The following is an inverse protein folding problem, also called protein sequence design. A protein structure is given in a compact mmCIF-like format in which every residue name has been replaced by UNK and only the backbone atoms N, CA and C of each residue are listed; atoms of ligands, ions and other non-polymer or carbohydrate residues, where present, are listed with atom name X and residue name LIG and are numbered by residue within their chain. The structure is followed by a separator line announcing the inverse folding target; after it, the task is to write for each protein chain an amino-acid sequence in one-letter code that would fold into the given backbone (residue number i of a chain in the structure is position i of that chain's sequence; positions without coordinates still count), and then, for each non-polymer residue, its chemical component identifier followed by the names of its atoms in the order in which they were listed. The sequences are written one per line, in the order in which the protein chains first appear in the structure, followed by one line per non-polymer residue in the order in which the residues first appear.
data_IF_809713002706
#
_entry.id   IF_809713002706
#
_cell.length_a   1.000
_cell.length_b   1.000
_cell.length_c   1.000
_cell.angle_alpha   90.00
_cell.angle_beta   90.00
_cell.angle_gamma   90.00
#
_symmetry.space_group_name_H-M   'P 1'
#
loop_
_entity.id
_entity.type
_entity.pdbx_description
1 polymer ?
#
# COMPACT_ATOMS: atom_id res chain seq x y z
N UNK A 1 -10.50 -4.17 31.45
CA UNK A 1 -10.78 -4.04 30.12
C UNK A 1 -9.49 -4.34 29.43
N UNK A 2 -9.43 -5.51 28.50
CA UNK A 2 -8.44 -5.57 27.20
C UNK A 2 -8.94 -4.36 26.40
N UNK A 3 -8.10 -3.42 26.14
CA UNK A 3 -7.51 -2.67 24.94
C UNK A 3 -7.76 -3.03 23.46
N UNK A 4 -8.91 -3.03 22.87
CA UNK A 4 -9.27 -3.21 21.64
C UNK A 4 -7.85 -2.83 20.57
N UNK A 5 -7.82 -4.16 19.89
CA UNK A 5 -6.32 -4.04 19.20
C UNK A 5 -6.91 -3.15 17.76
N UNK A 6 -6.04 -1.85 17.17
CA UNK A 6 -6.00 -1.48 16.61
C UNK A 6 -5.88 -2.14 15.44
N UNK A 7 -7.03 -1.88 13.91
CA UNK A 7 -6.41 -3.13 12.46
C UNK A 7 -4.91 -2.78 11.87
N UNK A 8 -4.09 -1.50 12.25
CA UNK A 8 -3.36 -1.44 11.79
C UNK A 8 -2.15 -2.29 12.64
N UNK A 9 -2.65 -2.35 13.74
CA UNK A 9 -2.04 -3.16 14.87
C UNK A 9 -1.88 -4.82 14.80
N UNK A 10 -2.72 -5.22 14.39
CA UNK A 10 -3.63 -6.33 14.08
C UNK A 10 -2.88 -6.75 12.66
N UNK A 11 -3.09 -6.30 11.56
CA UNK A 11 -2.15 -6.10 10.28
C UNK A 11 -0.70 -6.66 10.55
N UNK A 12 0.04 -5.48 11.33
CA UNK A 12 1.61 -5.84 11.69
C UNK A 12 1.67 -6.95 12.53
N UNK A 13 1.28 -7.24 13.56
CA UNK A 13 1.37 -8.62 14.39
C UNK A 13 0.88 -9.63 13.35
N UNK A 14 0.39 -10.09 12.46
CA UNK A 14 0.19 -10.90 11.43
C UNK A 14 1.67 -10.71 10.33
N UNK A 15 1.34 -9.66 9.68
CA UNK A 15 2.62 -9.42 8.94
C UNK A 15 3.89 -10.20 9.85
N UNK A 16 3.91 -10.33 11.03
CA UNK A 16 5.10 -10.43 11.74
C UNK A 16 4.96 -12.35 11.19
N UNK A 17 4.33 -12.62 12.25
CA UNK A 17 4.19 -14.39 12.24
C UNK A 17 3.88 -14.85 10.37
N UNK A 18 3.76 -14.47 9.47
CA UNK A 18 3.73 -14.94 8.00
C UNK A 18 5.49 -14.28 7.74
N UNK A 19 6.37 -13.80 8.32
CA UNK A 19 7.97 -13.33 8.03
C UNK A 19 7.72 -12.62 6.68
N UNK A 20 6.19 -11.37 6.38
CA UNK A 20 6.33 -10.39 5.34
C UNK A 20 7.05 -9.60 6.08
N UNK A 21 7.29 -9.11 7.19
CA UNK A 21 8.78 -8.23 8.02
C UNK A 21 9.45 -9.26 8.07
N UNK A 22 10.88 -9.02 7.32
CA UNK A 22 12.37 -9.61 7.69
C UNK A 22 13.42 -8.79 8.43
N UNK A 23 13.91 -8.97 9.79
CA UNK A 23 14.98 -8.49 10.34
C UNK A 23 15.88 -8.83 9.94
N UNK A 24 17.33 -7.86 9.86
CA UNK A 24 18.47 -8.40 8.71
C UNK A 24 19.34 -8.04 10.46
N UNK A 25 20.53 -8.87 10.60
CA UNK A 25 21.76 -8.87 11.53
C UNK A 25 22.41 -7.76 10.20
N UNK A 26 23.23 -6.46 10.41
CA UNK A 26 24.16 -6.13 9.48
C UNK A 26 23.21 -4.98 8.54
N UNK A 27 21.76 -5.07 8.30
CA UNK A 27 21.03 -4.41 7.65
C UNK A 27 20.74 -4.92 5.99
N UNK A 28 19.69 -4.84 5.28
CA UNK A 28 19.73 -5.23 3.57
C UNK A 28 19.77 -3.98 2.76
N UNK A 29 20.28 -3.98 2.08
CA UNK A 29 20.49 -2.70 0.53
C UNK A 29 19.32 -2.67 0.23
N UNK A 30 18.88 -1.31 0.34
CA UNK A 30 17.20 -0.79 -0.36
C UNK A 30 17.44 -0.24 -1.88
N UNK A 31 16.97 -0.27 -2.42
CA UNK A 31 16.77 0.41 -3.92
C UNK A 31 17.32 1.68 -4.07
N UNK A 32 17.31 2.57 -2.98
CA UNK A 32 17.98 3.78 -2.71
C UNK A 32 19.50 3.65 -2.05
N UNK A 33 20.10 2.74 -2.41
CA UNK A 33 21.27 2.27 -1.46
C UNK A 33 21.55 2.39 -0.01
N UNK A 34 20.06 2.64 0.66
CA UNK A 34 20.19 2.79 2.37
C UNK A 34 20.45 0.98 2.88
N UNK A 35 20.97 1.27 3.77
CA UNK A 35 21.41 -0.22 4.50
C UNK A 35 20.10 0.24 5.74
N UNK A 36 18.72 -0.83 5.71
CA UNK A 36 17.77 -0.68 6.42
C UNK A 36 17.80 -2.53 7.34
N UNK A 37 17.53 -2.09 8.41
CA UNK A 37 17.45 -3.18 9.70
C UNK A 37 16.48 -4.10 9.26
N UNK A 38 15.14 -3.68 8.47
CA UNK A 38 14.04 -4.42 8.23
C UNK A 38 13.71 -4.50 6.76
N UNK A 39 12.85 -5.46 5.98
CA UNK A 39 12.19 -5.15 5.15
C UNK A 39 11.22 -5.79 4.76
N UNK A 40 9.47 -4.85 4.57
CA UNK A 40 8.75 -5.15 4.17
C UNK A 40 8.05 -6.02 2.86
N UNK A 41 7.91 -7.35 3.15
CA UNK A 41 7.36 -8.30 1.38
C UNK A 41 5.74 -8.94 1.41
N UNK A 42 5.44 -7.91 0.66
CA UNK A 42 3.77 -8.07 0.36
C UNK A 42 3.83 -9.36 -0.55
N UNK A 43 4.87 -9.92 -0.96
CA UNK A 43 4.61 -11.53 -1.66
C UNK A 43 4.69 -12.38 -0.56
N UNK A 44 4.54 -12.40 0.34
CA UNK A 44 4.55 -13.11 1.72
C UNK A 44 2.80 -13.58 1.73
N UNK A 45 1.81 -12.44 1.49
CA UNK A 45 0.46 -12.65 1.28
C UNK A 45 0.25 -13.26 0.62
N UNK A 46 0.63 -14.92 0.07
CA UNK A 46 0.03 -15.31 -0.89
C UNK A 46 -0.73 -16.81 -0.87
N UNK A 47 -1.93 -17.01 0.22
CA UNK A 47 -2.45 -17.65 0.37
C UNK A 47 -3.99 -16.69 0.53
N UNK A 48 -5.25 -17.18 0.41
CA UNK A 48 -6.25 -16.75 0.67
C UNK A 48 -6.43 -15.96 2.03
N UNK A 49 -6.06 -16.55 3.39
CA UNK A 49 -6.24 -16.16 4.43
C UNK A 49 -4.80 -14.81 4.65
N UNK A 50 -4.24 -15.03 3.92
CA UNK A 50 -3.09 -13.85 4.28
C UNK A 50 -3.48 -12.58 3.25
N UNK A 51 -3.99 -13.32 2.02
CA UNK A 51 -4.28 -12.12 1.33
C UNK A 51 -5.63 -11.36 1.84
N UNK A 52 -6.50 -11.77 2.38
CA UNK A 52 -7.48 -11.65 3.12
C UNK A 52 -7.30 -10.62 4.26
N UNK A 53 -6.49 -11.10 4.75
CA UNK A 53 -5.77 -10.11 6.22
C UNK A 53 -5.35 -8.58 5.68
N UNK A 54 -4.57 -9.16 4.43
CA UNK A 54 -4.30 -7.86 3.73
C UNK A 54 -5.06 -6.87 3.23
N UNK A 55 -6.04 -7.72 2.43
CA UNK A 55 -7.14 -6.79 1.90
C UNK A 55 -8.24 -5.81 3.02
N UNK A 56 -8.60 -6.76 4.30
CA UNK A 56 -9.41 -6.49 5.72
C UNK A 56 -8.23 -4.49 5.81
N UNK A 57 -7.35 -4.64 6.31
CA UNK A 57 -6.05 -3.71 6.29
C UNK A 57 -6.19 -2.54 5.55
N UNK A 58 -6.59 -2.74 4.10
CA UNK A 58 -6.71 -1.73 2.87
C UNK A 58 -7.92 -0.93 3.54
N UNK A 59 -9.20 -2.04 3.13
CA UNK A 59 -10.61 -1.70 3.40
C UNK A 59 -10.90 -1.13 4.28
N UNK A 60 -9.94 -1.29 5.69
CA UNK A 60 -10.18 -0.30 6.63
C UNK A 60 -9.68 1.05 6.96
N UNK A 61 -8.53 0.90 6.10
CA UNK A 61 -7.77 2.24 5.95
C UNK A 61 -8.48 3.33 5.02
N UNK A 62 -9.47 2.77 4.04
CA UNK A 62 -9.96 3.44 3.02
C UNK A 62 -11.43 3.84 3.40
N UNK A 63 -12.03 3.44 4.26
CA UNK A 63 -13.64 3.19 4.93
C UNK A 63 -14.19 4.73 5.16
N UNK A 64 -13.03 5.80 5.54
CA UNK A 64 -13.41 7.04 5.58
C UNK A 64 -14.03 7.46 4.01
N UNK A 65 -13.01 7.46 2.86
CA UNK A 65 -13.31 7.62 1.49
C UNK A 65 -14.50 6.84 1.10
N UNK A 66 -14.61 5.84 1.44
CA UNK A 66 -15.84 4.68 0.74
C UNK A 66 -17.32 5.27 1.40
N UNK A 67 -17.24 5.94 2.43
CA UNK A 67 -18.55 6.23 3.13
C UNK A 67 -18.71 7.43 1.77
N UNK A 68 -18.35 8.09 1.51
CA UNK A 68 -18.58 9.60 1.18
C UNK A 68 -18.32 9.40 -0.72
N UNK A 69 -17.97 8.25 -1.16
CA UNK A 69 -17.94 8.67 -2.35
C UNK A 69 -17.36 7.01 -2.69
N UNK A 70 -17.85 6.40 -3.88
CA UNK A 70 -17.09 5.46 -4.34
C UNK A 70 -16.69 5.39 -5.81
N UNK A 71 -15.27 5.47 -5.67
CA UNK A 71 -13.84 5.38 -6.85
C UNK A 71 -14.25 4.25 -7.66
N UNK A 72 -13.76 4.37 -8.61
CA UNK A 72 -13.21 2.91 -9.43
C UNK A 72 -11.52 2.75 -8.85
N UNK A 73 -11.65 1.55 -8.31
CA UNK A 73 -10.12 0.85 -7.56
C UNK A 73 -9.03 0.59 -8.69
N UNK A 74 -8.08 1.35 -8.90
CA UNK A 74 -6.95 0.93 -9.96
C UNK A 74 -5.94 0.43 -9.48
N UNK A 75 -5.58 -1.01 -10.06
CA UNK A 75 -4.63 -1.66 -9.89
C UNK A 75 -3.44 -1.94 -10.97
N UNK A 76 -2.37 -1.31 -10.48
CA UNK A 76 -1.43 -1.15 -11.90
C UNK A 76 -0.66 -2.10 -11.97
N UNK A 77 -0.80 -2.77 -13.18
CA UNK A 77 0.20 -4.31 -13.43
C UNK A 77 1.52 -4.53 -13.03
N UNK A 78 1.88 -5.53 -12.44
CA UNK A 78 0.75 -7.12 -12.11
C UNK A 78 0.39 -7.32 -11.20
N UNK A 79 1.21 -6.89 -10.20
CA UNK A 79 0.62 -7.25 -8.76
C UNK A 79 -0.69 -6.05 -8.43
N UNK A 80 -0.77 -5.25 -8.35
CA UNK A 80 -1.96 -4.41 -8.48
C UNK A 80 -3.34 -4.97 -8.87
N UNK A 81 -3.57 -6.21 -9.83
CA UNK A 81 -4.27 -6.08 -10.44
C UNK A 81 -5.06 -7.45 -9.81
N UNK A 82 -4.05 -8.21 -8.93
CA UNK A 82 -4.30 -9.40 -7.91
C UNK A 82 -4.96 -8.57 -6.65
N UNK A 83 -4.47 -7.55 -6.10
CA UNK A 83 -4.70 -6.43 -5.15
C UNK A 83 -6.31 -6.25 -5.08
N UNK A 84 -6.47 -5.35 -6.32
CA UNK A 84 -7.54 -4.53 -6.91
C UNK A 84 -8.92 -5.54 -6.82
N UNK A 85 -8.34 -6.18 -7.59
CA UNK A 85 -9.40 -7.81 -7.56
C UNK A 85 -10.17 -8.08 -6.35
N UNK A 86 -8.84 -8.70 -5.18
CA UNK A 86 -9.65 -9.24 -3.73
C UNK A 86 -9.93 -7.84 -3.01
N UNK A 87 -9.40 -6.77 -3.07
CA UNK A 87 -9.90 -5.54 -2.48
C UNK A 87 -11.64 -5.00 -2.70
N UNK A 88 -12.12 -5.15 -3.93
CA UNK A 88 -12.95 -4.81 -4.53
C UNK A 88 -14.03 -5.94 -3.76
N UNK A 89 -13.82 -7.52 -3.66
CA UNK A 89 -14.21 -8.26 -2.97
C UNK A 89 -14.94 -8.46 -1.50
N UNK A 90 -13.34 -7.64 -1.25
CA UNK A 90 -13.43 -7.72 0.60
C UNK A 90 -14.33 -6.40 0.83
N UNK A 91 -14.46 -5.31 -0.06
CA UNK A 91 -14.95 -4.37 0.67
C UNK A 91 -16.53 -4.21 0.34
N UNK A 92 -16.60 -5.57 -0.94
CA UNK A 92 -18.35 -5.82 -1.16
C UNK A 92 -18.80 -6.90 0.14
N UNK A 93 -18.15 -7.54 0.75
CA UNK A 93 -18.27 -8.58 1.89
C UNK A 93 -18.48 -7.87 3.01
N UNK A 94 -17.59 -7.03 3.46
CA UNK A 94 -17.33 -6.26 4.88
C UNK A 94 -18.21 -5.22 4.71
N UNK A 95 -18.58 -4.31 3.79
CA UNK A 95 -19.75 -2.95 3.82
C UNK A 95 -20.98 -3.46 2.97
N UNK A 96 -21.27 -4.27 1.88
CA UNK A 96 -21.84 -4.16 1.28
C UNK A 96 -21.51 -2.94 0.14
N UNK A 97 -20.79 -2.65 -0.05
CA UNK A 97 -20.24 -1.36 -1.15
C UNK A 97 -20.11 -2.40 -2.53
N UNK A 98 -20.86 -2.21 -3.46
CA UNK A 98 -20.60 -2.84 -4.54
C UNK A 98 -19.34 -1.66 -5.31
N UNK A 99 -18.25 -2.08 -5.04
CA UNK A 99 -17.20 -0.85 -5.71
C UNK A 99 -16.99 -1.45 -7.41
N UNK A 100 -16.73 -0.34 -7.69
CA UNK A 100 -15.74 -0.95 -9.39
C UNK A 100 -14.23 -1.02 -9.57
N UNK A 101 -13.54 -1.59 -10.15
CA UNK A 101 -12.21 -1.72 -10.19
C UNK A 101 -11.76 -2.15 -11.67
N UNK A 102 -10.26 -1.71 -12.16
CA UNK A 102 -9.72 -2.01 -13.03
C UNK A 102 -8.47 -2.10 -12.97
N UNK A 103 -7.79 -2.21 -14.21
CA UNK A 103 -6.24 -2.86 -14.19
C UNK A 103 -5.64 -2.28 -15.59
N UNK A 104 -4.46 -2.45 -15.73
CA UNK A 104 -4.19 -2.16 -17.21
C UNK A 104 -3.23 -3.73 -17.25
N UNK A 105 -3.38 -3.55 -18.43
CA UNK A 105 -2.01 -4.46 -19.27
C UNK A 105 -1.03 -3.91 -19.37
N UNK A 106 0.27 -4.38 -19.24
CA UNK A 106 1.63 -4.24 -19.96
C UNK A 106 1.60 -4.19 -21.46
N UNK A 107 1.10 -5.51 -22.29
CA UNK A 107 1.08 -4.72 -23.43
C UNK A 107 -0.28 -5.19 -24.31
N UNK A 108 -0.43 -4.32 -25.19
CA UNK A 108 -1.50 -4.19 -25.79
C UNK A 108 -2.43 -5.58 -26.53
N UNK A 109 -3.28 -6.49 -26.08
CA UNK A 109 -3.95 -7.23 -26.96
C UNK A 109 -4.92 -6.97 -28.01
N UNK A 110 -4.56 -7.82 -29.61
CA UNK A 110 -5.40 -7.44 -30.43
C UNK A 110 -6.23 -8.07 -30.74
N UNK A 111 -6.85 -8.91 -30.05
CA UNK A 111 -8.10 -9.69 -30.08
C UNK A 111 -9.07 -9.92 -28.77
N UNK A 112 -10.55 -10.32 -29.09
CA UNK A 112 -11.11 -10.37 -27.71
C UNK A 112 -11.47 -8.54 -27.31
N UNK A 113 -11.88 -8.57 -25.67
CA UNK A 113 -11.55 -7.31 -25.23
C UNK A 113 -10.23 -6.71 -25.74
N UNK A 114 -9.99 -6.08 -26.55
CA UNK A 114 -8.54 -5.70 -26.79
C UNK A 114 -8.39 -4.29 -25.82
N UNK A 115 -7.00 -3.90 -26.69
CA UNK A 115 -6.48 -2.62 -25.37
C UNK A 115 -5.67 -2.93 -24.45
N UNK A 116 -5.44 -2.00 -23.78
CA UNK A 116 -4.52 -2.01 -22.37
C UNK A 116 -5.15 -2.06 -20.82
N UNK A 117 -6.67 -1.84 -21.07
CA UNK A 117 -7.13 -1.87 -20.03
C UNK A 117 -8.02 -2.80 -19.49
N UNK A 118 -8.28 -3.66 -18.31
CA UNK A 118 -9.34 -4.48 -17.83
C UNK A 118 -10.49 -3.92 -16.97
N UNK A 119 -11.72 -4.60 -16.65
CA UNK A 119 -12.57 -4.24 -15.55
C UNK A 119 -13.20 -2.94 -16.21
N UNK A 120 -13.49 -2.31 -15.10
CA UNK A 120 -14.15 -0.80 -15.32
C UNK A 120 -13.70 0.19 -16.04
N UNK A 121 -14.49 1.16 -17.18
CA UNK A 121 -14.20 2.53 -17.78
C UNK A 121 -13.69 3.22 -16.51
N UNK A 122 -12.37 4.42 -17.41
CA UNK A 122 -11.82 4.86 -16.17
C UNK A 122 -12.36 6.59 -16.55
N UNK A 123 -13.01 7.02 -17.77
CA UNK A 123 -13.46 8.18 -17.90
C UNK A 123 -14.50 9.00 -17.12
N UNK A 124 -14.02 10.20 -16.93
CA UNK A 124 -14.91 11.09 -15.90
C UNK A 124 -15.81 10.43 -14.69
N UNK A 125 -14.38 9.58 -14.08
CA UNK A 125 -14.74 8.74 -13.22
C UNK A 125 -13.57 9.34 -11.87
N UNK A 126 -13.86 8.90 -10.69
CA UNK A 126 -12.89 9.47 -9.41
C UNK A 126 -12.22 7.80 -9.15
N UNK A 127 -10.98 7.89 -9.70
CA UNK A 127 -9.92 6.74 -9.36
C UNK A 127 -9.23 6.84 -8.16
N UNK A 128 -8.87 5.92 -7.15
CA UNK A 128 -8.06 5.32 -6.31
C UNK A 128 -7.10 3.97 -7.07
N UNK A 129 -5.72 4.35 -6.59
CA UNK A 129 -4.52 3.93 -7.04
C UNK A 129 -4.51 2.87 -5.60
N UNK A 130 -4.47 1.64 -6.13
CA UNK A 130 -3.92 0.35 -5.22
C UNK A 130 -2.75 -0.50 -5.66
N UNK A 131 -1.72 -0.14 -4.93
CA UNK A 131 -0.43 -0.59 -4.84
C UNK A 131 0.14 -1.36 -3.47
N UNK A 132 1.12 -2.19 -3.50
CA UNK A 132 1.71 -2.89 -2.25
C UNK A 132 2.42 -1.98 -1.63
N UNK A 133 3.41 -1.25 -1.87
CA UNK A 133 4.06 -0.90 -0.91
C UNK A 133 4.17 0.89 -1.78
N UNK A 134 4.79 1.98 -0.88
CA UNK A 134 5.42 2.72 -1.78
C UNK A 134 7.09 2.89 -1.45
N UNK A 135 7.60 2.80 -2.84
CA UNK A 135 9.00 2.78 -3.42
C UNK A 135 9.40 4.18 -4.54
N UNK A 136 10.13 3.88 -4.86
CA UNK A 136 10.68 5.53 -6.06
C UNK A 136 9.93 5.75 -6.84
N UNK A 137 8.18 5.79 -6.39
CA UNK A 137 7.18 6.69 -7.07
C UNK A 137 6.88 6.43 -8.81
N UNK A 138 8.37 5.28 -9.15
CA UNK A 138 7.63 4.49 -10.86
C UNK A 138 6.24 4.41 -10.97
N UNK A 139 5.61 3.76 -10.62
CA UNK A 139 4.71 2.63 -10.69
C UNK A 139 3.42 3.50 -10.62
N UNK A 140 3.24 4.85 -9.95
CA UNK A 140 2.34 5.39 -9.22
C UNK A 140 2.57 6.23 -10.44
N UNK A 141 3.64 7.13 -10.97
CA UNK A 141 3.61 7.67 -11.79
C UNK A 141 2.91 7.51 -13.34
N UNK A 142 3.36 6.09 -13.51
CA UNK A 142 2.69 5.60 -14.68
C UNK A 142 1.42 5.48 -14.40
N UNK A 143 0.80 4.83 -13.48
CA UNK A 143 -0.27 4.50 -13.12
C UNK A 143 -1.36 5.79 -13.04
N UNK A 144 -0.77 7.41 -12.79
CA UNK A 144 -1.05 8.36 -12.37
C UNK A 144 -1.44 9.16 -14.22
N UNK A 145 -0.68 8.78 -14.97
CA UNK A 145 -0.62 9.19 -16.18
C UNK A 145 -1.46 8.12 -17.11
N UNK A 146 -1.90 6.64 -17.00
CA UNK A 146 -2.66 5.94 -17.45
C UNK A 146 -3.95 6.52 -17.25
N UNK A 147 -4.14 6.81 -15.80
CA UNK A 147 -5.95 7.55 -15.52
C UNK A 147 -5.69 8.49 -16.04
N UNK A 148 -5.08 9.58 -16.15
CA UNK A 148 -5.47 10.58 -16.99
C UNK A 148 -5.46 10.25 -18.48
N UNK A 149 -4.80 9.60 -19.13
CA UNK A 149 -4.74 9.38 -20.62
C UNK A 149 -6.43 8.48 -20.74
N UNK A 150 -6.37 8.06 -19.60
CA UNK A 150 -7.76 7.46 -19.78
C UNK A 150 -9.19 8.54 -19.45
N UNK A 151 -8.81 9.66 -19.33
CA UNK A 151 -10.10 10.58 -18.67
C UNK A 151 -10.41 10.04 -17.21
N UNK A 152 -9.54 9.75 -16.81
CA UNK A 152 -10.45 8.99 -15.09
C UNK A 152 -9.83 10.39 -14.48
N UNK A 153 -10.14 10.47 -13.11
CA UNK A 153 -9.52 11.65 -12.16
C UNK A 153 -9.22 11.20 -11.25
N UNK A 154 -7.50 10.89 -10.97
CA UNK A 154 -6.96 10.50 -9.29
C UNK A 154 -7.68 11.19 -8.24
N UNK A 155 -7.84 10.49 -7.80
CA UNK A 155 -8.61 11.08 -6.06
C UNK A 155 -7.45 10.58 -4.77
N UNK A 156 -6.51 9.78 -5.05
CA UNK A 156 -5.51 9.10 -4.23
C UNK A 156 -4.80 8.12 -4.26
N UNK A 157 -4.18 7.34 -3.51
CA UNK A 157 -3.17 5.84 -3.28
C UNK A 157 -3.33 5.13 -2.19
N UNK A 158 -3.73 4.11 -2.48
CA UNK A 158 -3.44 3.17 -1.19
C UNK A 158 -2.66 1.84 -1.41
N UNK A 159 -1.56 1.84 -0.03
CA UNK A 159 -0.60 1.17 -0.13
C UNK A 159 -0.53 0.40 1.77
N UNK A 160 -0.37 -1.14 1.23
CA UNK A 160 0.14 -1.70 2.71
C UNK A 160 0.86 -1.45 3.90
N UNK A 161 1.62 -0.47 3.15
CA UNK A 161 3.04 0.01 4.24
C UNK A 161 3.87 1.03 3.58
N UNK A 162 3.27 2.08 4.88
CA UNK A 162 4.28 3.34 4.82
C UNK A 162 5.68 3.54 5.47
N UNK A 163 6.53 3.76 5.08
CA UNK A 163 8.15 3.56 6.18
C UNK A 163 8.52 4.59 6.59
N UNK A 164 7.74 5.88 6.33
CA UNK A 164 7.94 7.19 6.54
C UNK A 164 9.39 7.61 5.85
N UNK A 165 9.94 7.68 5.42
CA UNK A 165 11.36 7.57 5.27
C UNK A 165 11.19 9.12 3.99
N UNK A 166 11.88 9.99 4.69
CA UNK A 166 12.86 10.95 3.64
C UNK A 166 13.36 10.30 2.14
N UNK A 167 12.99 11.55 1.03
CA UNK A 167 13.94 10.82 -0.04
C UNK A 167 15.02 11.18 -0.12
N UNK A 168 15.81 10.23 -1.18
CA UNK A 168 17.50 10.56 -1.15
C UNK A 168 17.97 11.82 -1.09
N UNK A 169 17.07 13.40 -1.85
CA UNK A 169 17.37 14.76 -2.58
C UNK A 169 16.38 15.17 -1.69
N UNK A 170 15.56 15.01 -0.93
CA UNK A 170 14.35 15.99 -0.29
C UNK A 170 14.47 15.54 1.38
N UNK A 171 13.77 16.28 2.09
CA UNK A 171 12.98 16.16 3.37
C UNK A 171 11.76 15.77 3.14
N UNK A 172 11.00 15.46 2.27
CA UNK A 172 9.31 14.74 2.07
C UNK A 172 9.89 13.34 2.02
N UNK A 173 9.29 12.78 2.46
CA UNK A 173 8.25 11.19 2.32
C UNK A 173 8.12 11.07 0.95
N UNK A 174 8.28 9.78 0.43
CA UNK A 174 7.96 8.90 -0.71
C UNK A 174 5.78 9.57 -0.63
N UNK A 175 5.50 9.57 0.06
CA UNK A 175 4.20 9.52 0.66
C UNK A 175 3.46 11.20 0.04
N UNK A 176 4.71 12.22 1.03
CA UNK A 176 4.79 13.73 0.78
C UNK A 176 4.72 14.19 -0.36
N UNK A 177 5.84 13.53 -1.04
CA UNK A 177 5.68 13.64 -2.39
C UNK A 177 4.94 13.43 -3.28
N UNK A 178 4.35 11.94 -3.44
CA UNK A 178 3.24 12.18 -4.22
C UNK A 178 2.23 12.98 -4.23
N UNK A 179 1.95 13.42 -1.99
CA UNK A 179 0.89 14.64 -2.40
C UNK A 179 1.08 15.54 -2.78
N UNK A 180 2.02 15.81 -2.53
CA UNK A 180 2.46 17.18 -3.08
C UNK A 180 2.56 17.31 -5.06
N UNK A 181 2.79 16.51 -5.74
CA UNK A 181 2.84 16.23 -6.69
C UNK A 181 1.70 15.81 -7.63
N UNK A 182 0.44 15.13 -6.84
CA UNK A 182 -0.71 15.21 -7.26
C UNK A 182 -1.84 15.82 -7.12
N UNK A 183 -1.70 16.37 -5.66
CA UNK A 183 -2.51 17.07 -4.94
C UNK A 183 -4.00 16.24 -4.14
N UNK A 184 -3.36 14.94 -4.18
CA UNK A 184 -4.26 13.68 -3.62
C UNK A 184 -3.53 13.16 -2.35
N UNK A 185 -4.08 12.46 -1.38
CA UNK A 185 -3.47 11.86 -0.48
C UNK A 185 -3.32 10.43 -0.90
N UNK A 186 -2.05 9.99 0.12
CA UNK A 186 -1.35 8.57 -0.37
C UNK A 186 -1.63 7.85 1.53
N UNK A 187 -2.99 6.87 1.27
CA UNK A 187 -3.26 6.48 2.62
C UNK A 187 -1.94 4.99 2.59
N UNK A 188 -1.98 4.73 4.17
CA UNK A 188 -1.26 3.40 3.76
C UNK A 188 -2.30 2.28 5.29
N UNK A 189 -2.58 1.15 5.11
CA UNK A 189 -3.05 0.04 5.67
C UNK A 189 -2.44 0.03 7.09
N UNK A 190 -0.70 0.60 6.98
CA UNK A 190 0.03 0.47 8.39
C UNK A 190 1.25 1.21 8.04
N UNK A 191 1.74 1.89 8.74
CA UNK A 191 2.83 2.90 8.93
C UNK A 191 4.26 1.99 9.72
N UNK A 192 5.67 2.34 9.90
CA UNK A 192 6.60 2.09 10.22
C UNK A 192 6.41 2.44 12.14
N UNK A 193 5.58 3.60 12.67
CA UNK A 193 5.17 4.16 13.94
C UNK A 193 3.79 2.80 14.44
N UNK A 194 3.26 2.35 13.54
CA UNK A 194 2.21 0.85 14.20
C UNK A 194 3.64 -0.12 14.27
N UNK A 195 4.46 -0.10 13.49
CA UNK A 195 5.14 -1.63 13.72
C UNK A 195 6.34 -1.08 14.65
N UNK A 196 6.56 0.11 15.60
CA UNK A 196 7.30 0.62 15.98
C UNK A 196 6.45 0.19 17.80
N UNK A 197 5.13 0.24 17.85
CA UNK A 197 4.15 0.39 18.31
C UNK A 197 4.10 -0.95 18.72
N UNK A 198 3.65 -2.03 17.98
CA UNK A 198 3.79 -2.92 17.91
C UNK A 198 4.98 -3.90 18.47
N UNK A 199 6.50 -3.68 18.11
CA UNK A 199 7.32 -4.09 18.58
C UNK A 199 7.58 -3.83 19.96
N UNK A 200 7.18 -2.68 20.44
CA UNK A 200 7.60 -2.46 21.99
C UNK A 200 6.71 -3.11 22.41
N UNK A 201 5.48 -3.64 22.36
CA UNK A 201 4.75 -4.43 23.30
C UNK A 201 5.12 -5.98 23.06
N UNK A 202 6.33 -6.27 22.59
CA UNK A 202 6.59 -7.46 22.24
C UNK A 202 7.67 -7.52 22.74
N UNK A 203 8.11 -8.60 24.01
CA UNK A 203 9.18 -8.73 24.59
C UNK A 203 10.82 -9.74 23.85
N UNK A 204 10.07 -10.08 22.88
CA UNK A 204 10.99 -10.68 22.22
C UNK A 204 11.89 -9.89 20.76
N UNK A 205 11.35 -8.98 20.82
CA UNK A 205 12.21 -7.95 19.35
C UNK A 205 13.11 -6.37 20.27
N UNK A 206 13.19 -6.77 20.88
CA UNK A 206 13.94 -5.27 21.66
C UNK A 206 14.75 -5.37 20.91
N UNK A 207 16.13 -6.28 20.10
CA UNK A 207 17.00 -5.78 19.45
C UNK A 207 16.95 -5.18 18.21
N UNK A 208 15.42 -5.70 17.76
CA UNK A 208 14.95 -5.18 16.24
C UNK A 208 14.49 -3.71 16.33
N UNK A 209 13.57 -3.70 17.36
CA UNK A 209 13.07 -2.16 17.58
C UNK A 209 14.30 -1.27 17.68
N UNK A 210 15.20 -1.32 18.62
CA UNK A 210 15.96 -0.63 18.63
C UNK A 210 17.14 -0.01 17.56
N UNK A 211 17.44 -1.46 16.76
CA UNK A 211 17.92 -1.24 14.92
C UNK A 211 16.93 0.12 14.30
N UNK A 212 15.11 -0.26 14.15
CA UNK A 212 14.47 0.66 13.51
C UNK A 212 14.17 1.74 14.36
N UNK A 213 14.26 2.19 15.37
CA UNK A 213 14.50 3.65 15.98
C UNK A 213 15.58 3.95 15.89
N UNK A 214 16.84 3.90 15.61
CA UNK A 214 17.97 4.21 14.97
C UNK A 214 17.68 4.23 13.96
N UNK A 215 17.24 3.23 12.66
CA UNK A 215 17.53 4.14 11.12
C UNK A 215 16.26 5.01 11.08
N UNK A 216 15.32 4.96 11.83
CA UNK A 216 13.88 6.07 11.90
C UNK A 216 15.08 7.65 12.47
N UNK A 217 15.35 7.65 13.18
CA UNK A 217 16.30 9.21 14.04
C UNK A 217 17.36 9.36 12.22
N UNK A 218 17.41 8.49 11.72
CA UNK A 218 18.65 9.06 10.24
C UNK A 218 17.63 9.16 9.27
N UNK A 219 17.05 8.53 9.01
CA UNK A 219 16.23 8.70 7.50
C UNK A 219 14.59 8.90 7.93
N UNK A 220 13.84 8.83 8.99
CA UNK A 220 12.41 9.17 9.07
C UNK A 220 12.25 10.79 8.66
N UNK A 221 11.13 10.95 8.47
CA UNK A 221 10.38 12.53 8.47
C UNK A 221 10.12 12.48 10.04
N UNK A 222 10.82 13.75 10.07
CA UNK A 222 10.17 14.68 11.23
C UNK A 222 8.74 15.37 11.68
#
# INVERSE_FOLDING_TARGET
MQKEMSVPESFIRYALTIGAFKFAPGGRILKNGRVSPYFFNSGKFSTGQSLGKLMLAYAEALYPILCTDLPVLFGPAYKGTLLVSALALTIYREYSLNIAFASNRKEAKDHGEGGLMIGAPLAGRKILIVDDVMSAGVSKREAARIISEQGGRLIGCVVAFDRQERGAETHLSAAQQFEQEYGVPLIAAATVDDLVAVLRSESGYKKELAAVLEYQRQYGIS
#
